data_IF_892244542836
#
_entry.id   IF_892244542836
#
_cell.length_a   1.000
_cell.length_b   1.000
_cell.length_c   1.000
_cell.angle_alpha   90.00
_cell.angle_beta   90.00
_cell.angle_gamma   90.00
#
_symmetry.space_group_name_H-M   'P 1'
#
loop_
_entity.id
_entity.type
_entity.pdbx_description
1 polymer ?
#
# COMPACT_ATOMS: atom_id res chain seq x y z
N UNK A 1 -34.54 -23.25 19.61
CA UNK A 1 -33.57 -23.58 18.90
C UNK A 1 -33.67 -23.25 16.76
N UNK A 2 -34.03 -21.75 16.96
CA UNK A 2 -32.78 -20.93 17.53
C UNK A 2 -31.61 -21.22 16.49
N UNK A 3 -31.19 -19.88 16.20
CA UNK A 3 -29.73 -19.45 15.30
C UNK A 3 -30.42 -19.30 13.36
N UNK A 4 -31.20 -18.13 13.20
CA UNK A 4 -31.53 -17.17 11.99
C UNK A 4 -30.40 -15.48 12.18
N UNK A 5 -29.92 -15.36 13.11
CA UNK A 5 -29.42 -14.32 12.79
C UNK A 5 -27.91 -14.60 12.88
N UNK A 6 -28.12 -14.03 11.59
CA UNK A 6 -27.36 -13.39 10.48
C UNK A 6 -27.32 -12.02 10.53
N UNK A 7 -26.35 -11.80 11.43
CA UNK A 7 -26.17 -10.38 12.37
C UNK A 7 -26.20 -9.44 10.78
N UNK A 8 -26.88 -8.54 10.58
CA UNK A 8 -26.66 -7.03 9.52
C UNK A 8 -25.25 -6.35 10.24
N UNK A 9 -24.02 -7.20 10.27
CA UNK A 9 -22.98 -6.13 10.20
C UNK A 9 -23.21 -4.91 9.20
N UNK A 10 -23.26 -3.97 9.96
CA UNK A 10 -22.77 -2.55 8.91
C UNK A 10 -21.46 -3.02 9.49
N UNK A 11 -20.78 -3.98 7.85
CA UNK A 11 -19.02 -3.73 7.99
C UNK A 11 -18.47 -2.83 6.96
N UNK A 12 -19.23 -2.15 6.64
CA UNK A 12 -18.54 -1.28 5.46
C UNK A 12 -17.95 0.05 6.09
N UNK A 13 -16.76 0.49 6.31
CA UNK A 13 -16.12 1.38 6.74
C UNK A 13 -16.19 2.16 5.24
N UNK A 14 -16.72 3.27 5.01
CA UNK A 14 -16.83 4.52 4.41
C UNK A 14 -16.02 5.23 4.47
N UNK A 15 -15.54 6.12 3.37
CA UNK A 15 -14.72 7.57 3.39
C UNK A 15 -15.31 8.02 2.19
N UNK A 16 -15.75 9.33 2.22
CA UNK A 16 -16.08 10.24 1.39
C UNK A 16 -15.78 11.80 0.98
N UNK A 17 -16.11 12.18 0.09
CA UNK A 17 -16.12 13.69 0.39
C UNK A 17 -14.85 14.38 0.55
N UNK A 18 -13.61 13.58 0.77
CA UNK A 18 -12.44 14.79 1.47
C UNK A 18 -11.84 15.27 0.57
N UNK A 19 -11.07 16.43 0.67
CA UNK A 19 -10.18 16.91 -0.73
C UNK A 19 -8.88 17.29 0.25
N UNK A 20 -7.84 17.27 -0.35
CA UNK A 20 -6.68 17.87 -0.16
C UNK A 20 -6.01 17.29 1.28
N UNK A 21 -6.41 15.90 1.41
CA UNK A 21 -6.07 15.45 2.90
C UNK A 21 -4.87 14.28 2.62
N UNK A 22 -3.68 13.93 3.68
CA UNK A 22 -3.19 13.00 3.97
C UNK A 22 -3.69 12.19 5.12
N UNK A 23 -4.55 11.11 4.93
CA UNK A 23 -5.64 10.37 5.60
C UNK A 23 -4.85 8.56 6.07
N UNK A 24 -4.62 8.30 7.34
CA UNK A 24 -4.18 6.80 7.41
C UNK A 24 -5.01 5.96 7.97
N UNK A 25 -5.26 4.95 7.85
CA UNK A 25 -6.25 4.26 8.05
C UNK A 25 -5.25 2.85 9.20
N UNK A 26 -5.33 2.46 10.24
CA UNK A 26 -4.76 1.69 11.09
C UNK A 26 -5.51 0.36 11.08
N UNK A 27 -4.93 -0.18 11.80
CA UNK A 27 -5.10 -2.38 11.78
C UNK A 27 -6.36 -2.27 12.52
N UNK A 28 -7.32 -1.27 12.92
CA UNK A 28 -8.47 -1.21 13.74
C UNK A 28 -9.64 -1.61 12.62
N UNK A 29 -9.11 -1.78 11.18
CA UNK A 29 -10.02 -1.70 10.18
C UNK A 29 -9.32 -3.68 9.46
N UNK A 30 -8.84 -3.98 9.50
CA UNK A 30 -8.08 -5.64 9.72
C UNK A 30 -9.66 -6.40 9.37
N UNK A 31 -9.56 -6.92 8.08
CA UNK A 31 -10.54 -7.25 7.69
C UNK A 31 -12.09 -6.86 7.99
N UNK A 32 -12.02 -5.87 7.67
CA UNK A 32 -13.35 -4.90 7.50
C UNK A 32 -13.26 -4.64 5.43
N UNK A 33 -14.27 -4.57 4.86
CA UNK A 33 -14.25 -3.85 3.61
C UNK A 33 -14.62 -2.27 3.94
N UNK A 34 -13.66 -1.78 2.94
CA UNK A 34 -13.05 -0.60 2.92
C UNK A 34 -13.54 0.50 1.39
N UNK A 35 -14.66 1.10 1.89
CA UNK A 35 -15.02 2.19 0.72
C UNK A 35 -14.64 3.28 0.66
N UNK A 36 -13.92 3.88 -0.65
CA UNK A 36 -13.38 5.16 -0.98
C UNK A 36 -13.99 5.90 -1.94
N UNK A 37 -14.91 7.29 -2.04
CA UNK A 37 -15.51 7.41 -2.77
C UNK A 37 -15.52 9.06 -2.49
N UNK A 38 -15.56 10.14 -3.99
CA UNK A 38 -15.56 11.21 -4.01
C UNK A 38 -14.35 12.06 -3.24
N UNK A 39 -13.14 11.51 -3.46
CA UNK A 39 -11.52 12.12 -3.36
C UNK A 39 -11.13 12.68 -4.03
N UNK A 40 -10.63 13.80 -3.68
CA UNK A 40 -9.52 14.52 -4.59
C UNK A 40 -8.43 15.22 -4.03
N UNK A 41 -7.16 15.16 -4.77
CA UNK A 41 -5.83 15.79 -3.97
C UNK A 41 -5.41 14.91 -2.94
N UNK A 42 -5.55 13.56 -2.24
CA UNK A 42 -5.97 12.56 -1.38
C UNK A 42 -4.92 12.01 -1.28
N UNK A 43 -3.86 11.73 -0.74
CA UNK A 43 -3.21 10.48 -0.32
C UNK A 43 -3.70 9.49 1.29
N UNK A 44 -3.86 8.51 0.45
CA UNK A 44 -4.66 7.46 1.54
C UNK A 44 -3.70 6.35 2.41
N UNK A 45 -3.26 6.04 3.08
CA UNK A 45 -2.14 5.22 3.54
C UNK A 45 -2.74 4.29 4.34
N UNK A 46 -2.95 2.89 3.67
CA UNK A 46 -4.19 1.81 4.72
C UNK A 46 -2.57 0.61 5.14
N UNK A 47 -2.17 0.87 6.04
CA UNK A 47 -1.53 -0.32 7.51
C UNK A 47 -2.84 -1.54 7.78
N UNK A 48 -3.67 -1.52 7.22
CA UNK A 48 -4.68 -2.52 7.61
C UNK A 48 -4.44 -3.71 6.52
N UNK A 49 -5.03 -4.88 6.86
CA UNK A 49 -4.94 -5.96 5.89
C UNK A 49 -6.94 -5.88 5.50
N UNK A 50 -6.98 -5.72 5.16
CA UNK A 50 -8.49 -5.18 4.66
C UNK A 50 -9.08 -6.57 3.83
N UNK A 51 -10.18 -6.69 4.09
CA UNK A 51 -11.62 -8.16 3.27
C UNK A 51 -11.17 -7.60 1.73
N UNK A 52 -11.75 -6.11 1.00
CA UNK A 52 -12.37 -6.03 0.23
C UNK A 52 -11.96 -4.37 0.22
N UNK A 53 -11.00 -4.26 -1.30
CA UNK A 53 -11.30 -2.25 -1.15
C UNK A 53 -11.90 -1.82 -2.20
N UNK A 54 -13.19 -0.70 -2.00
CA UNK A 54 -14.16 0.17 -3.11
C UNK A 54 -13.42 1.09 -3.36
N UNK A 55 -12.86 1.46 -4.82
CA UNK A 55 -12.42 2.66 -4.72
C UNK A 55 -13.30 3.38 -6.00
N UNK A 56 -13.94 4.37 -6.00
CA UNK A 56 -15.02 5.95 -7.26
C UNK A 56 -14.34 7.12 -7.06
N UNK A 57 -14.80 7.71 -8.06
CA UNK A 57 -14.41 8.77 -8.03
C UNK A 57 -13.51 9.11 -7.06
N UNK A 58 -12.43 8.90 -7.26
CA UNK A 58 -11.02 9.48 -7.27
C UNK A 58 -10.88 10.51 -8.39
N UNK A 59 -9.76 11.65 -8.13
CA UNK A 59 -9.19 12.10 -8.91
C UNK A 59 -7.89 13.07 -8.38
N UNK A 60 -6.78 12.46 -8.97
CA UNK A 60 -5.11 13.15 -8.30
C UNK A 60 -5.17 12.65 -7.14
N UNK A 61 -5.49 11.29 -6.73
CA UNK A 61 -5.45 10.74 -5.59
C UNK A 61 -4.29 9.53 -5.69
N UNK A 62 -3.44 9.44 -4.05
CA UNK A 62 -2.77 8.60 -3.98
C UNK A 62 -3.03 7.03 -2.78
N UNK A 63 -3.33 6.01 -3.23
CA UNK A 63 -3.49 5.13 -2.35
C UNK A 63 -2.60 4.09 -2.13
N UNK A 64 -2.12 3.81 -0.47
CA UNK A 64 -1.18 2.68 -0.58
C UNK A 64 -1.54 1.82 0.81
N UNK A 65 -1.47 0.78 -0.03
CA UNK A 65 -2.55 -0.28 0.79
C UNK A 65 -1.13 -1.58 1.31
N UNK A 66 -1.10 -2.21 2.56
CA UNK A 66 -0.85 -3.30 2.44
C UNK A 66 -1.76 -3.94 2.12
N UNK A 67 -1.08 -5.67 1.96
CA UNK A 67 -2.14 -6.54 1.34
C UNK A 67 -3.54 -6.65 1.49
N UNK A 68 -4.67 -7.07 0.59
CA UNK A 68 -6.32 -7.17 0.67
C UNK A 68 -6.39 -8.71 0.68
N UNK A 69 -7.25 -8.95 1.19
CA UNK A 69 -7.52 -10.34 1.04
C UNK A 69 -7.92 -10.83 -0.07
N UNK A 70 -8.84 -10.34 -0.55
CA UNK A 70 -9.96 -10.50 -1.95
C UNK A 70 -9.56 -9.81 -2.93
N UNK A 71 -10.64 -8.43 -3.12
CA UNK A 71 -10.97 -8.13 -4.37
C UNK A 71 -10.50 -6.80 -4.36
N UNK A 72 -10.45 -6.07 -5.38
CA UNK A 72 -9.81 -4.34 -5.55
C UNK A 72 -10.80 -4.07 -6.54
N UNK A 73 -12.16 -3.20 -6.23
CA UNK A 73 -12.07 -2.50 -7.18
C UNK A 73 -12.15 -1.13 -7.46
N UNK A 74 -11.54 -0.21 -8.69
CA UNK A 74 -11.69 1.03 -9.47
C UNK A 74 -12.41 1.45 -10.36
N UNK A 75 -13.49 2.34 -9.91
CA UNK A 75 -14.34 2.94 -11.18
C UNK A 75 -13.88 4.62 -10.86
N UNK A 76 -14.25 4.60 -12.17
CA UNK A 76 -14.43 6.22 -12.15
C UNK A 76 -13.19 7.00 -11.83
N UNK A 77 -11.99 6.83 -11.83
CA UNK A 77 -10.90 7.41 -10.85
C UNK A 77 -9.57 7.62 -12.07
N UNK A 78 -9.27 9.04 -12.15
CA UNK A 78 -8.39 9.51 -13.03
C UNK A 78 -7.27 10.63 -12.16
N UNK A 79 -6.04 10.00 -12.99
CA UNK A 79 -5.07 10.66 -13.07
C UNK A 79 -4.66 10.51 -11.16
N UNK A 80 -4.38 9.09 -10.38
CA UNK A 80 -4.55 8.71 -9.45
C UNK A 80 -3.74 7.43 -9.43
N UNK A 81 -3.24 7.20 -8.44
CA UNK A 81 -2.23 6.05 -8.02
C UNK A 81 -2.26 4.87 -7.63
N UNK A 82 -2.26 4.04 -7.67
CA UNK A 82 -2.81 3.00 -6.61
C UNK A 82 -1.54 1.74 -6.32
N UNK A 83 -0.54 1.81 -4.91
CA UNK A 83 0.29 0.72 -4.70
C UNK A 83 -0.72 -0.45 -4.00
N UNK A 84 -1.14 -1.27 -4.27
CA UNK A 84 -1.68 -2.05 -3.79
C UNK A 84 -1.95 -3.61 -4.17
N UNK A 85 -1.47 -4.78 -2.93
CA UNK A 85 -1.88 -6.33 -3.09
C UNK A 85 -3.17 -6.53 -3.39
N UNK A 86 -3.32 -7.90 -3.78
CA UNK A 86 -4.91 -8.71 -3.95
C UNK A 86 -5.02 -9.83 -4.16
N UNK A 87 -6.52 -10.76 -4.69
CA UNK A 87 -5.70 -11.81 -5.44
C UNK A 87 -7.14 -11.09 -6.78
N UNK A 88 -7.85 -10.23 -6.81
CA UNK A 88 -8.91 -9.83 -7.85
C UNK A 88 -8.83 -8.60 -8.18
N UNK A 89 -8.41 -8.22 -9.42
CA UNK A 89 -8.81 -6.87 -9.52
C UNK A 89 -9.18 -6.26 -10.61
N UNK A 90 -10.56 -5.27 -10.63
CA UNK A 90 -10.97 -4.88 -11.93
C UNK A 90 -11.09 -3.55 -12.06
N UNK A 91 -11.11 -2.57 -12.86
CA UNK A 91 -11.05 -1.56 -12.99
C UNK A 91 -11.45 -1.17 -14.12
N UNK A 92 -12.44 -0.04 -14.19
CA UNK A 92 -13.77 0.76 -15.03
C UNK A 92 -13.35 2.04 -15.09
N UNK A 93 -14.22 2.16 -16.41
CA UNK A 93 -14.52 4.11 -16.45
C UNK A 93 -12.84 4.88 -16.14
N UNK A 94 -11.94 4.22 -15.63
CA UNK A 94 -10.84 4.92 -14.98
C UNK A 94 -9.72 5.41 -16.03
N UNK A 95 -8.94 6.94 -16.19
CA UNK A 95 -8.40 7.08 -16.73
C UNK A 95 -7.11 7.73 -16.42
N UNK A 96 -5.53 7.28 -17.17
CA UNK A 96 -4.53 8.13 -16.64
C UNK A 96 -3.87 7.49 -14.95
N UNK A 97 -4.56 6.42 -14.97
CA UNK A 97 -3.90 5.94 -13.53
C UNK A 97 -3.06 5.17 -13.43
N UNK A 98 -1.71 4.86 -12.81
CA UNK A 98 -0.68 4.17 -12.21
C UNK A 98 -1.16 2.97 -11.22
N UNK A 99 -1.00 1.69 -11.58
CA UNK A 99 -1.16 0.50 -10.62
C UNK A 99 0.19 0.07 -10.11
N UNK A 100 0.57 0.03 -9.14
CA UNK A 100 1.57 -0.94 -8.91
C UNK A 100 0.69 -2.08 -7.98
N UNK A 101 0.82 -2.71 -8.44
CA UNK A 101 0.04 -4.03 -8.39
C UNK A 101 0.61 -5.70 -7.90
N UNK A 102 0.40 -6.30 -6.89
CA UNK A 102 0.32 -7.82 -6.91
C UNK A 102 -0.73 -8.37 -7.37
N UNK A 103 -0.99 -9.46 -7.75
CA UNK A 103 -2.64 -9.86 -7.91
C UNK A 103 -2.10 -11.95 -8.52
N UNK A 104 -2.91 -12.41 -7.75
CA UNK A 104 -3.03 -13.63 -7.91
C UNK A 104 -3.48 -14.16 -9.00
N UNK A 105 -4.77 -13.73 -9.55
CA UNK A 105 -5.82 -13.42 -10.83
C UNK A 105 -4.70 -12.16 -12.15
N UNK A 106 -5.34 -12.36 -12.97
CA UNK A 106 -5.49 -11.40 -14.05
C UNK A 106 -6.10 -10.07 -13.66
N UNK A 107 -5.27 -8.93 -13.57
CA UNK A 107 -6.43 -7.69 -13.93
C UNK A 107 -7.20 -7.58 -15.02
N UNK A 108 -8.95 -6.81 -14.61
CA UNK A 108 -9.16 -6.97 -16.15
C UNK A 108 -9.79 -5.28 -15.58
N UNK A 109 -9.70 -4.95 -17.17
CA UNK A 109 -10.34 -3.68 -17.17
C UNK A 109 -11.18 -3.61 -18.52
N UNK A 110 -11.91 -2.52 -18.25
CA UNK A 110 -13.04 -1.74 -19.18
C UNK A 110 -13.54 -0.37 -19.30
N UNK A 111 -13.74 0.29 -20.02
CA UNK A 111 -14.06 1.54 -20.39
C UNK A 111 -12.88 2.08 -19.49
N UNK A 112 -11.47 1.81 -20.11
CA UNK A 112 -10.64 2.97 -19.40
C UNK A 112 -9.48 3.19 -20.80
N UNK A 113 -8.47 4.71 -20.32
CA UNK A 113 -7.98 4.84 -21.00
C UNK A 113 -6.58 5.19 -20.58
N UNK A 114 -5.19 5.16 -20.72
CA UNK A 114 -3.91 5.42 -20.40
C UNK A 114 -3.60 5.24 -19.08
N UNK A 115 -3.92 3.84 -18.82
CA UNK A 115 -3.65 2.80 -17.63
C UNK A 115 -2.33 2.56 -17.78
N UNK A 116 -1.43 2.48 -16.48
CA UNK A 116 -0.26 1.96 -16.35
C UNK A 116 0.31 1.14 -15.41
N UNK A 117 0.96 0.00 -15.22
CA UNK A 117 0.83 -1.17 -14.45
C UNK A 117 2.67 -1.39 -14.17
N UNK A 118 2.63 -1.23 -12.70
CA UNK A 118 4.25 -1.91 -12.35
C UNK A 118 3.97 -2.83 -11.27
N UNK A 119 5.21 -3.52 -10.63
CA UNK A 119 5.32 -4.46 -9.52
C UNK A 119 4.78 -3.92 -7.95
N UNK A 120 3.79 -4.19 -7.43
CA UNK A 120 3.91 -4.03 -6.30
C UNK A 120 5.57 -4.09 -5.53
N UNK A 121 6.05 -3.09 -4.82
CA UNK A 121 7.22 -3.26 -4.17
C UNK A 121 7.45 -2.99 -2.79
N UNK A 122 5.82 -2.51 -2.45
CA UNK A 122 5.98 -2.42 -0.74
C UNK A 122 7.02 -3.05 -0.16
N UNK A 123 7.94 -2.23 0.82
CA UNK A 123 9.14 -3.50 1.91
C UNK A 123 8.43 -3.83 3.19
N UNK A 124 7.42 -4.97 3.18
CA UNK A 124 6.60 -5.09 4.02
C UNK A 124 6.98 -6.95 4.41
N UNK A 125 6.52 -7.21 6.02
CA UNK A 125 6.77 -8.53 5.78
C UNK A 125 6.06 -9.47 5.71
N UNK A 126 6.55 -10.87 5.12
CA UNK A 126 6.26 -11.79 4.33
C UNK A 126 4.69 -12.39 5.01
N UNK A 127 4.81 -12.19 6.61
CA UNK A 127 3.77 -12.27 7.38
C UNK A 127 2.41 -11.76 6.91
N UNK A 128 2.47 -10.47 6.48
CA UNK A 128 1.66 -9.63 6.35
C UNK A 128 0.73 -10.19 4.83
N UNK A 129 1.23 -10.37 3.79
CA UNK A 129 1.05 -11.09 2.80
C UNK A 129 0.24 -12.73 3.01
N UNK A 130 0.41 -13.31 4.19
CA UNK A 130 0.00 -14.27 4.86
C UNK A 130 -1.11 -14.25 5.76
N UNK A 131 -1.00 -12.98 6.22
CA UNK A 131 -2.44 -12.97 6.80
C UNK A 131 -3.71 -12.40 6.04
N UNK A 132 -3.30 -11.99 4.95
CA UNK A 132 -3.97 -11.42 3.58
C UNK A 132 -4.54 -12.64 2.70
N UNK A 133 -4.21 -13.64 2.72
CA UNK A 133 -3.98 -15.36 2.08
C UNK A 133 -3.49 -15.00 0.74
N UNK A 134 -2.61 -14.35 0.42
CA UNK A 134 -2.11 -14.18 -1.00
C UNK A 134 -1.07 -14.85 -0.87
N UNK A 135 -0.76 -15.79 -1.84
CA UNK A 135 -0.05 -16.66 -2.41
C UNK A 135 1.16 -15.86 -3.17
N UNK A 136 2.28 -15.41 -2.63
CA UNK A 136 3.40 -15.08 -3.44
C UNK A 136 4.20 -16.39 -4.35
N UNK A 137 3.59 -16.95 -4.80
CA UNK A 137 4.04 -17.75 -6.20
C UNK A 137 3.52 -17.11 -7.31
N UNK A 138 2.46 -16.77 -7.21
CA UNK A 138 1.88 -16.19 -8.02
C UNK A 138 1.94 -15.00 -8.11
N UNK A 139 2.00 -13.86 -9.44
CA UNK A 139 1.89 -12.42 -9.51
C UNK A 139 1.95 -12.32 -10.97
N UNK A 140 0.62 -11.89 -11.80
CA UNK A 140 -0.22 -11.06 -13.02
C UNK A 140 0.09 -10.03 -12.97
N UNK A 141 0.98 -8.85 -12.53
CA UNK A 141 0.67 -7.84 -12.48
C UNK A 141 1.03 -7.04 -13.43
N UNK A 142 1.86 -7.93 -14.72
CA UNK A 142 1.69 -7.45 -16.11
C UNK A 142 0.52 -8.10 -17.15
N UNK A 143 0.03 -8.73 -16.67
CA UNK A 143 -1.03 -9.61 -17.30
C UNK A 143 -2.51 -8.85 -17.00
N UNK A 144 -2.90 -8.00 -17.87
CA UNK A 144 -3.88 -7.38 -17.99
C UNK A 144 -5.21 -7.77 -19.01
N UNK A 145 -6.17 -8.14 -18.57
CA UNK A 145 -7.53 -8.06 -19.85
C UNK A 145 -8.35 -7.37 -20.24
N UNK A 146 -8.13 -6.84 -21.15
CA UNK A 146 -8.83 -5.61 -21.32
C UNK A 146 -10.22 -5.72 -22.46
N UNK A 147 -11.61 -5.57 -21.88
CA UNK A 147 -12.51 -6.19 -22.45
C UNK A 147 -13.06 -5.19 -23.66
N UNK A 148 -12.54 -4.12 -23.66
CA UNK A 148 -12.78 -3.20 -24.63
C UNK A 148 -12.04 -3.76 -26.18
N UNK A 149 -10.92 -4.08 -25.56
CA UNK A 149 -10.22 -5.15 -26.99
C UNK A 149 -10.23 -6.18 -26.87
N UNK A 150 -10.82 -6.84 -28.07
CA UNK A 150 -10.73 -8.21 -28.42
C UNK A 150 -9.74 -8.77 -28.85
N UNK A 151 -8.63 -7.66 -29.76
CA UNK A 151 -8.10 -8.57 -30.27
C UNK A 151 -7.09 -8.82 -30.01
N UNK A 152 -6.35 -10.29 -30.20
CA UNK A 152 -5.33 -11.31 -29.88
C UNK A 152 -4.67 -10.98 -30.32
N UNK A 153 -4.25 -10.48 -31.64
CA UNK A 153 -3.01 -10.15 -31.88
C UNK A 153 -2.36 -8.68 -31.84
N UNK A 154 -2.90 -7.93 -31.58
CA UNK A 154 -2.32 -6.59 -31.29
C UNK A 154 -2.10 -6.38 -29.74
N UNK A 155 -1.15 -5.84 -28.66
CA UNK A 155 -1.45 -4.71 -27.86
C UNK A 155 -2.58 -3.76 -27.27
N UNK A 156 -3.38 -4.21 -25.94
CA UNK A 156 -4.77 -3.08 -26.11
C UNK A 156 -3.80 -1.98 -26.21
N UNK A 157 -4.43 -0.74 -26.89
CA UNK A 157 -3.92 0.99 -26.70
C UNK A 157 -3.85 1.45 -25.36
N UNK A 158 -5.04 0.73 -24.07
CA UNK A 158 -5.54 1.44 -23.28
C UNK A 158 -4.69 1.31 -22.10
N UNK A 159 -3.80 1.14 -22.43
CA UNK A 159 -2.87 0.01 -21.06
C UNK A 159 -1.34 -0.14 -21.54
N UNK A 160 -0.66 0.05 -20.75
CA UNK A 160 0.99 -0.18 -20.78
C UNK A 160 1.75 -0.52 -19.56
N UNK A 161 2.75 -0.91 -19.51
CA UNK A 161 3.86 -1.31 -18.34
C UNK A 161 4.28 0.20 -18.67
N UNK A 162 4.42 0.46 -17.07
CA UNK A 162 5.60 1.42 -16.54
C UNK A 162 7.01 0.97 -16.61
N UNK A 163 8.00 1.88 -17.38
CA UNK A 163 9.67 1.71 -17.56
C UNK A 163 10.04 2.00 -16.09
N UNK A 164 10.96 1.32 -15.92
CA UNK A 164 12.15 1.48 -14.30
C UNK A 164 11.64 2.87 -14.14
N UNK A 165 12.53 4.10 -15.39
CA UNK A 165 12.30 4.93 -15.15
C UNK A 165 11.26 6.59 -14.39
N UNK A 166 9.82 5.34 -14.90
CA UNK A 166 8.56 6.44 -14.71
C UNK A 166 8.58 5.88 -13.35
N UNK A 167 8.58 4.81 -12.66
CA UNK A 167 8.66 4.00 -11.07
C UNK A 167 8.71 4.90 -10.30
N UNK A 168 7.43 4.96 -9.37
CA UNK A 168 7.47 5.96 -7.92
C UNK A 168 8.35 4.90 -6.74
N UNK A 169 8.42 5.22 -5.84
CA UNK A 169 9.01 3.92 -5.26
C UNK A 169 7.79 4.46 -3.45
N UNK A 170 7.37 3.24 -3.04
CA UNK A 170 6.09 3.53 -2.29
C UNK A 170 7.28 2.66 -0.65
N UNK A 171 6.39 3.46 0.32
CA UNK A 171 7.33 3.05 1.46
C UNK A 171 6.01 3.37 2.95
N UNK A 172 5.44 2.56 3.80
CA UNK A 172 5.41 3.17 5.04
C UNK A 172 6.82 3.59 5.96
N UNK A 173 6.08 4.78 6.48
CA UNK A 173 7.06 5.38 7.37
C UNK A 173 7.64 4.12 8.89
N UNK A 174 7.82 2.46 8.29
CA UNK A 174 7.90 2.02 9.25
C UNK A 174 8.91 1.64 10.31
N UNK A 175 9.71 2.90 10.45
CA UNK A 175 10.73 2.79 11.00
C UNK A 175 10.35 3.14 12.75
N UNK A 176 9.19 3.97 12.40
CA UNK A 176 8.71 4.60 13.91
C UNK A 176 7.90 3.07 14.47
N UNK A 177 7.17 2.21 14.05
CA UNK A 177 6.34 1.76 14.52
C UNK A 177 7.61 0.27 15.32
N UNK A 178 7.99 -0.22 14.94
CA UNK A 178 9.06 -1.25 15.30
C UNK A 178 10.02 -0.53 16.30
N UNK A 179 10.28 0.91 16.59
CA UNK A 179 11.26 1.51 17.68
C UNK A 179 9.79 1.28 18.80
N UNK A 180 8.59 2.40 18.40
CA UNK A 180 7.68 2.08 19.67
C UNK A 180 7.07 0.72 20.04
N UNK A 181 6.82 -0.17 19.18
CA UNK A 181 6.92 -1.77 19.94
C UNK A 181 8.09 -2.21 20.64
N UNK A 182 9.19 -2.02 20.18
CA UNK A 182 10.44 -2.37 21.19
C UNK A 182 10.78 -1.79 22.34
N UNK A 183 10.98 -0.53 22.29
CA UNK A 183 10.75 0.50 23.46
C UNK A 183 9.62 0.25 24.45
N UNK A 184 8.52 -0.34 24.24
CA UNK A 184 7.37 -0.49 25.03
C UNK A 184 7.64 -1.66 25.27
N UNK A 185 8.37 -3.07 24.78
CA UNK A 185 8.67 -4.11 25.38
C UNK A 185 9.78 -4.00 26.41
N UNK A 186 10.79 -3.12 25.93
CA UNK A 186 11.31 -2.86 26.85
C UNK A 186 11.97 -1.95 27.95
N UNK A 187 10.73 -0.90 28.37
CA UNK A 187 10.13 -0.42 29.66
C UNK A 187 10.07 -1.39 30.33
N UNK A 188 11.02 -2.22 31.22
CA UNK A 188 10.85 -2.47 32.61
C UNK A 188 10.67 -1.21 33.19
N UNK A 189 9.41 -1.41 34.11
CA UNK A 189 8.57 -0.50 34.81
C UNK A 189 9.70 -0.45 36.11
N UNK A 190 10.15 0.37 36.63
CA UNK A 190 10.99 0.67 37.57
C UNK A 190 9.95 1.75 38.79
N UNK A 191 9.04 1.06 38.82
CA UNK A 191 7.69 1.60 40.02
C UNK A 191 8.67 0.66 41.07
N UNK A 192 9.72 0.75 42.20
CA UNK A 192 9.72 0.84 43.37
C UNK A 192 10.26 2.14 44.03
N UNK A 193 9.55 2.44 44.52
CA UNK A 193 9.95 3.91 45.16
C UNK A 193 11.32 3.51 45.92
N UNK A 194 12.14 5.31 45.77
CA UNK A 194 12.57 5.66 47.31
C UNK A 194 12.80 7.29 46.63
N UNK A 195 12.76 8.10 47.33
CA UNK A 195 13.38 9.31 46.65
C UNK A 195 13.39 10.53 45.66
N UNK A 196 11.78 10.91 45.37
CA UNK A 196 12.29 12.56 44.50
C UNK A 196 12.65 13.11 44.11
N UNK A 197 13.45 12.54 42.78
CA UNK A 197 14.00 13.37 41.73
C UNK A 197 13.13 13.13 40.72
N UNK A 198 12.38 13.85 39.73
CA UNK A 198 11.44 13.07 38.74
C UNK A 198 12.69 13.74 37.13
N UNK A 199 12.95 12.57 36.53
CA UNK A 199 14.03 12.57 35.65
C UNK A 199 12.77 13.39 34.19
N UNK A 200 12.70 14.40 33.63
CA UNK A 200 11.73 14.56 32.57
C UNK A 200 12.25 14.74 31.43
N UNK A 201 12.41 13.50 30.25
CA UNK A 201 12.91 13.38 29.53
C UNK A 201 12.21 14.06 28.41
N UNK A 202 13.74 15.02 27.81
CA UNK A 202 12.78 16.41 27.04
C UNK A 202 13.06 15.26 25.49
N UNK A 203 12.16 15.19 24.94
CA UNK A 203 11.96 14.89 23.23
C UNK A 203 11.96 16.23 22.34
N UNK A 204 13.45 15.98 21.61
CA UNK A 204 14.16 16.72 20.80
C UNK A 204 13.33 16.89 19.71
N UNK A 205 12.15 17.91 19.30
CA UNK A 205 11.99 17.73 17.84
C UNK A 205 13.07 18.34 17.74
N UNK A 206 13.45 17.79 16.20
CA UNK A 206 14.61 18.20 14.91
C UNK A 206 14.55 16.90 13.97
N UNK A 207 14.20 16.77 13.16
CA UNK A 207 14.18 16.29 11.97
C UNK A 207 13.60 16.78 11.00
N UNK A 208 14.54 17.67 9.71
CA UNK A 208 14.35 17.90 8.47
C UNK A 208 15.59 18.44 8.24
N UNK A 209 16.53 17.42 7.52
CA UNK A 209 17.80 17.41 6.51
C UNK A 209 17.56 16.04 5.76
N UNK A 210 17.31 16.39 4.68
CA UNK A 210 17.31 15.25 3.67
C UNK A 210 19.01 15.19 2.86
N UNK A 211 20.04 15.61 3.32
CA UNK A 211 21.07 15.63 2.43
C UNK A 211 22.26 14.81 2.89
N UNK A 212 21.68 13.59 3.52
CA UNK A 212 22.46 12.85 4.48
C UNK A 212 23.22 11.38 3.35
N UNK A 213 21.54 11.66 2.48
CA UNK A 213 21.27 9.68 2.11
C UNK A 213 22.01 9.51 0.73
N UNK A 214 23.15 10.81 0.08
CA UNK A 214 23.62 10.77 -0.94
C UNK A 214 25.34 10.63 -0.93
N UNK A 215 25.78 9.98 0.21
CA UNK A 215 27.30 9.70 0.02
C UNK A 215 27.56 8.07 1.17
N UNK A 216 26.58 7.42 0.97
CA UNK A 216 27.12 5.43 1.66
C UNK A 216 27.22 4.93 0.48
N UNK A 217 27.31 5.23 -1.12
CA UNK A 217 27.12 4.53 -1.89
C UNK A 217 28.82 4.65 -2.57
N UNK A 218 29.52 5.22 -2.36
CA UNK A 218 31.17 5.35 -2.64
C UNK A 218 32.25 4.32 -2.36
N UNK A 219 31.60 4.07 -0.78
CA UNK A 219 32.96 3.25 -0.25
C UNK A 219 33.06 1.84 -0.43
N UNK A 220 32.18 1.07 -1.39
CA UNK A 220 32.05 -0.20 -1.44
C UNK A 220 32.99 -0.65 -2.70
N UNK A 221 34.04 -0.11 -2.90
CA UNK A 221 34.44 -0.38 -4.47
C UNK A 221 36.07 -0.03 -4.23
N UNK A 222 36.48 -0.42 -2.96
CA UNK A 222 38.45 -0.70 -3.44
C UNK A 222 38.90 -1.38 -1.90
N UNK A 223 38.80 -2.76 -2.12
CA UNK A 223 40.08 -3.56 -1.28
C UNK A 223 39.41 -4.71 -1.66
N UNK A 224 40.51 -5.38 -2.57
CA UNK A 224 40.31 -7.09 -2.81
C UNK A 224 42.20 -7.23 -3.50
N UNK A 225 43.01 -6.74 -3.59
CA UNK A 225 43.85 -7.42 -3.67
C UNK A 225 45.06 -7.77 -2.48
N UNK A 226 45.68 -8.84 -2.62
CA UNK A 226 47.05 -9.18 -1.74
C UNK A 226 46.29 -9.79 -0.75
N UNK A 227 46.44 -11.28 -0.97
CA UNK A 227 47.50 -12.45 -0.42
C UNK A 227 47.24 -13.70 -0.56
N UNK A 228 48.10 -14.18 -1.30
CA UNK A 228 48.37 -16.26 -0.87
C UNK A 228 49.61 -16.05 -1.71
N UNK A 229 51.02 -16.30 -1.51
CA UNK A 229 52.11 -16.96 -1.75
C UNK A 229 51.86 -18.42 -2.28
#
# INVERSE_FOLDING_TARGET
MDSRNLDHFDQNCEMSHIVNQSISIDSSYDFKDLTVSNLADCTLKISATLSTLYASDLKNCTIISLPICTSIFVRNSKSCTFCVAGQQFRIHDSEKCDFYILVTSRAIVENCRDLRFAPYELKIEKSTYEKAGLNLRTNFWDKVNDFDWPSKNRPSPNWRVLTANERLEFSFSLYYMHAIQNIKSNVQTPYSSENGKQIRMKFKRDMLDISGYKNAEKNSATSSNDFFG
#
